data_IF_403288648616
#
_entry.id   IF_403288648616
#
_cell.length_a   1.000
_cell.length_b   1.000
_cell.length_c   1.000
_cell.angle_alpha   90.00
_cell.angle_beta   90.00
_cell.angle_gamma   90.00
#
_symmetry.space_group_name_H-M   'P 1'
#
loop_
_entity.id
_entity.type
_entity.pdbx_description
1 polymer ?
#
# COMPACT_ATOMS: atom_id res chain seq x y z
N UNK A 1 24.75 -12.32 -12.40
CA UNK A 1 24.04 -11.36 -13.16
C UNK A 1 22.60 -11.97 -12.25
N UNK A 2 22.18 -10.64 -11.55
CA UNK A 2 20.81 -11.00 -11.16
C UNK A 2 19.78 -10.72 -12.08
N UNK A 3 18.89 -11.55 -12.08
CA UNK A 3 18.03 -11.94 -12.83
C UNK A 3 16.77 -10.86 -12.31
N UNK A 4 16.25 -10.37 -13.33
CA UNK A 4 14.90 -9.29 -12.80
C UNK A 4 14.02 -9.67 -12.29
N UNK A 5 13.99 -11.11 -12.45
CA UNK A 5 12.73 -11.75 -11.86
C UNK A 5 13.10 -12.38 -10.09
N UNK A 6 14.29 -12.38 -9.51
CA UNK A 6 15.11 -12.40 -8.53
C UNK A 6 14.12 -11.34 -7.70
N UNK A 7 13.01 -11.51 -7.38
CA UNK A 7 12.77 -10.48 -6.19
C UNK A 7 12.79 -10.74 -4.72
N UNK A 8 13.96 -11.80 -4.39
CA UNK A 8 13.82 -12.29 -2.85
C UNK A 8 14.90 -11.39 -1.94
N UNK A 9 15.72 -10.37 -2.32
CA UNK A 9 16.16 -9.55 -1.68
C UNK A 9 15.11 -8.60 -1.30
N UNK A 10 14.16 -7.98 -2.11
CA UNK A 10 13.46 -7.00 -2.21
C UNK A 10 12.21 -7.64 -1.23
N UNK A 11 12.19 -6.58 0.50
CA UNK A 11 10.76 -6.83 1.25
C UNK A 11 10.15 -5.51 1.27
N UNK A 12 10.76 -4.05 0.70
CA UNK A 12 10.02 -3.33 1.00
C UNK A 12 10.01 -2.71 -0.20
N UNK A 13 8.88 -1.82 -0.69
CA UNK A 13 8.86 -0.66 -1.57
C UNK A 13 10.08 0.20 -1.58
N UNK A 14 10.62 0.48 -0.27
CA UNK A 14 11.98 1.13 -0.51
C UNK A 14 13.32 0.44 -1.53
N UNK A 15 12.60 -0.73 -0.87
CA UNK A 15 13.77 -1.76 -1.33
C UNK A 15 13.31 -1.87 -3.06
N UNK A 16 12.42 -2.03 -3.54
CA UNK A 16 12.19 -1.90 -5.23
C UNK A 16 12.46 -0.74 -6.31
N UNK A 17 12.63 0.49 -4.91
CA UNK A 17 12.62 1.42 -5.78
C UNK A 17 14.77 1.83 -5.84
N UNK A 18 15.06 1.05 -4.89
CA UNK A 18 16.55 1.31 -4.88
C UNK A 18 17.13 0.35 -5.65
N UNK A 19 16.18 -0.89 -6.08
CA UNK A 19 16.88 -1.46 -7.40
C UNK A 19 16.94 -1.15 -8.67
N UNK A 20 15.94 -0.13 -9.05
CA UNK A 20 16.01 0.42 -10.27
C UNK A 20 16.75 1.48 -10.18
N UNK A 21 16.89 2.30 -9.23
CA UNK A 21 18.56 3.08 -8.89
C UNK A 21 19.65 2.75 -9.43
N UNK A 22 19.94 1.38 -8.88
CA UNK A 22 21.15 0.60 -8.77
C UNK A 22 21.05 -0.06 -10.44
N UNK A 23 19.77 -0.46 -11.23
CA UNK A 23 19.76 -0.85 -12.38
C UNK A 23 20.19 0.34 -13.90
N UNK A 24 19.79 1.35 -13.26
CA UNK A 24 19.93 2.50 -14.11
C UNK A 24 21.39 2.98 -13.81
N UNK A 25 22.14 2.86 -13.16
CA UNK A 25 23.51 2.82 -12.88
C UNK A 25 24.40 1.79 -13.44
N UNK A 26 24.26 0.59 -12.85
CA UNK A 26 24.32 -0.67 -13.53
C UNK A 26 25.11 -1.38 -14.49
N UNK A 27 23.35 -0.94 -15.30
CA UNK A 27 22.92 -1.18 -16.94
C UNK A 27 24.23 -1.61 -17.85
N UNK A 28 24.62 -2.66 -18.11
CA UNK A 28 24.71 -2.95 -18.91
C UNK A 28 24.81 -2.69 -20.46
N UNK A 29 23.53 -2.46 -20.64
CA UNK A 29 22.73 -1.75 -22.06
C UNK A 29 22.28 -0.62 -21.73
N UNK A 30 22.60 0.40 -22.70
CA UNK A 30 21.78 1.68 -23.07
C UNK A 30 20.23 1.88 -22.74
N UNK A 31 19.56 0.60 -23.46
CA UNK A 31 18.13 0.60 -23.70
C UNK A 31 17.51 0.08 -22.12
N UNK A 32 18.56 -0.64 -21.59
CA UNK A 32 17.98 -1.55 -20.29
C UNK A 32 18.38 -0.15 -18.77
N UNK A 33 18.96 0.95 -19.30
CA UNK A 33 19.45 2.05 -18.31
C UNK A 33 18.61 3.05 -18.59
N UNK A 34 17.81 3.29 -19.56
CA UNK A 34 17.10 4.30 -20.21
C UNK A 34 15.90 3.56 -19.26
N UNK A 35 15.25 2.73 -19.42
CA UNK A 35 14.22 1.96 -19.19
C UNK A 35 14.48 1.76 -17.61
N UNK A 36 15.08 1.29 -16.79
CA UNK A 36 15.41 1.58 -15.29
C UNK A 36 15.04 2.97 -14.81
N UNK A 37 15.92 3.92 -15.85
CA UNK A 37 15.58 5.17 -14.95
C UNK A 37 14.16 5.84 -15.31
N UNK A 38 13.54 5.04 -16.15
CA UNK A 38 12.15 5.15 -16.47
C UNK A 38 11.28 5.05 -15.06
N UNK A 39 11.57 4.02 -14.66
CA UNK A 39 10.50 3.14 -13.41
C UNK A 39 11.49 4.02 -12.55
N UNK A 40 12.33 4.39 -12.18
CA UNK A 40 12.81 5.42 -10.83
C UNK A 40 12.25 6.59 -10.96
N UNK A 41 12.10 7.26 -12.09
CA UNK A 41 11.45 8.75 -11.86
C UNK A 41 9.89 8.51 -11.93
N UNK A 42 9.36 6.48 -12.36
CA UNK A 42 7.66 6.88 -11.88
C UNK A 42 7.83 6.92 -10.18
N UNK A 43 8.72 5.84 -9.55
CA UNK A 43 8.76 5.97 -8.35
C UNK A 43 9.40 6.82 -7.69
N UNK A 44 10.05 7.72 -8.25
CA UNK A 44 10.64 9.31 -7.08
C UNK A 44 9.36 10.13 -6.62
N UNK A 45 7.89 9.66 -7.45
CA UNK A 45 6.32 10.73 -6.86
C UNK A 45 6.14 10.15 -5.33
N UNK A 46 6.33 8.76 -4.92
CA UNK A 46 6.45 8.30 -3.60
C UNK A 46 7.45 7.90 -3.24
N UNK A 47 8.66 7.68 -3.64
CA UNK A 47 9.97 7.22 -2.40
C UNK A 47 10.09 8.04 -1.50
N UNK A 48 10.05 9.04 -1.30
CA UNK A 48 10.15 9.72 -0.12
C UNK A 48 8.98 9.63 1.05
N UNK A 49 7.78 9.49 1.13
CA UNK A 49 6.94 8.72 1.50
C UNK A 49 6.85 7.85 2.00
N UNK A 50 7.11 6.46 1.11
CA UNK A 50 7.69 5.21 1.55
C UNK A 50 8.98 5.02 2.52
N UNK A 51 10.09 5.94 2.19
CA UNK A 51 11.37 5.88 3.06
C UNK A 51 10.99 6.29 4.21
N UNK A 52 10.02 7.68 4.60
CA UNK A 52 9.76 8.15 5.58
C UNK A 52 8.20 7.37 6.31
N UNK A 53 7.77 6.70 6.12
CA UNK A 53 6.52 6.09 6.12
C UNK A 53 5.98 6.45 8.24
N UNK A 54 7.05 6.13 8.62
CA UNK A 54 6.63 5.88 9.87
C UNK A 54 6.64 7.27 10.54
N UNK A 55 7.30 8.44 9.82
CA UNK A 55 6.86 10.10 10.38
C UNK A 55 5.35 10.27 9.96
N UNK A 56 4.88 9.83 8.94
CA UNK A 56 3.29 10.34 8.45
C UNK A 56 2.71 9.67 9.24
N UNK A 57 1.20 10.80 9.43
CA UNK A 57 0.05 10.59 9.86
C UNK A 57 -1.09 9.40 9.49
N UNK A 58 -1.77 9.59 9.69
CA UNK A 58 -2.87 7.70 9.25
C UNK A 58 -3.75 8.89 8.02
N UNK A 59 -3.76 10.39 8.26
CA UNK A 59 -4.60 10.88 6.96
C UNK A 59 -3.82 10.95 6.09
N UNK A 60 -2.51 11.34 6.16
CA UNK A 60 -1.03 11.14 5.01
C UNK A 60 -0.83 9.94 4.34
N UNK A 61 -1.46 8.90 5.07
CA UNK A 61 -1.03 7.54 4.71
C UNK A 61 -2.59 7.51 3.47
N UNK A 62 -3.50 8.23 4.05
CA UNK A 62 -5.02 7.60 3.31
C UNK A 62 -4.50 8.02 2.06
N UNK A 63 -3.61 9.45 1.70
CA UNK A 63 -3.81 10.37 0.35
C UNK A 63 -2.62 9.25 -0.48
N UNK A 64 -1.45 8.93 0.70
CA UNK A 64 -0.30 8.07 -0.26
C UNK A 64 -1.33 6.60 -0.67
N UNK A 65 -2.16 6.16 -0.57
CA UNK A 65 -2.77 4.85 -0.80
C UNK A 65 -2.71 5.39 -2.64
N UNK A 66 -3.49 6.69 -2.42
CA UNK A 66 -4.34 7.15 -4.16
C UNK A 66 -3.23 7.59 -5.07
N UNK A 67 -2.09 8.09 -4.23
CA UNK A 67 -0.83 8.29 -5.28
C UNK A 67 -0.31 7.28 -5.61
N UNK A 68 -0.32 5.99 -4.74
CA UNK A 68 0.62 5.00 -5.05
C UNK A 68 -0.19 4.33 -5.77
N UNK A 69 -1.36 4.45 -5.80
CA UNK A 69 -2.63 3.51 -7.20
C UNK A 69 -2.04 3.98 -8.44
N UNK A 70 -1.92 5.47 -8.41
CA UNK A 70 -1.70 5.85 -9.80
C UNK A 70 -0.49 5.54 -10.70
N UNK A 71 0.70 5.59 -9.59
CA UNK A 71 2.45 5.37 -9.67
C UNK A 71 2.27 3.81 -10.68
N UNK A 72 1.35 3.30 -9.57
CA UNK A 72 1.91 1.66 -9.88
C UNK A 72 0.86 1.07 -11.16
N UNK A 73 -0.35 2.14 -11.48
CA UNK A 73 -0.98 1.98 -13.04
C UNK A 73 -0.08 1.98 -13.91
N UNK A 74 0.63 3.78 -13.38
CA UNK A 74 1.31 4.07 -14.73
C UNK A 74 2.72 3.32 -15.21
N UNK A 75 3.25 2.38 -14.02
CA UNK A 75 4.37 2.13 -14.26
C UNK A 75 4.00 0.19 -14.84
N UNK A 76 2.66 0.05 -14.83
CA UNK A 76 2.24 -0.97 -15.17
C UNK A 76 1.63 -0.84 -16.94
N UNK A 77 1.41 0.41 -17.09
CA UNK A 77 0.77 0.80 -18.31
C UNK A 77 1.75 1.62 -19.20
N UNK A 78 2.94 1.58 -18.97
CA UNK A 78 3.73 2.35 -19.97
C UNK A 78 3.96 1.33 -21.08
N UNK A 79 4.31 2.06 -22.24
CA UNK A 79 4.58 1.15 -23.55
C UNK A 79 5.79 1.83 -24.53
N UNK A 80 6.89 2.55 -23.66
CA UNK A 80 7.93 3.48 -23.77
C UNK A 80 9.11 2.37 -24.17
N UNK A 81 9.02 1.54 -22.66
CA UNK A 81 9.92 0.54 -22.64
C UNK A 81 9.68 -0.77 -22.80
N UNK A 82 10.38 -1.95 -22.58
CA UNK A 82 10.09 -3.15 -22.26
C UNK A 82 8.81 -3.37 -20.96
N UNK A 83 8.03 -4.31 -21.35
CA UNK A 83 7.00 -4.03 -19.69
C UNK A 83 7.51 -4.59 -18.86
N UNK A 84 6.90 -3.93 -17.40
CA UNK A 84 7.13 -4.48 -16.17
C UNK A 84 6.91 -5.90 -16.05
N UNK A 85 7.43 -6.42 -15.29
CA UNK A 85 7.22 -8.02 -15.17
C UNK A 85 5.94 -8.05 -14.05
N UNK A 86 4.91 -9.00 -14.61
CA UNK A 86 4.02 -9.54 -14.00
C UNK A 86 4.03 -10.25 -12.69
N UNK A 87 5.16 -10.95 -12.56
CA UNK A 87 5.47 -11.28 -11.34
C UNK A 87 6.09 -10.55 -10.48
N UNK A 88 7.05 -9.45 -10.66
CA UNK A 88 7.88 -8.43 -10.08
C UNK A 88 6.66 -7.57 -9.66
N UNK A 89 5.32 -7.20 -10.58
CA UNK A 89 4.00 -6.70 -10.42
C UNK A 89 3.32 -6.65 -9.33
N UNK A 90 3.30 -8.28 -9.10
CA UNK A 90 2.20 -9.01 -7.88
C UNK A 90 3.14 -8.84 -6.86
N UNK A 91 4.35 -9.00 -6.96
CA UNK A 91 5.51 -8.53 -5.69
C UNK A 91 5.65 -7.21 -4.94
N UNK A 92 5.41 -6.22 -5.97
CA UNK A 92 5.52 -4.80 -5.54
C UNK A 92 4.16 -4.73 -4.57
N UNK A 93 3.34 -5.11 -5.75
CA UNK A 93 1.94 -5.04 -4.95
C UNK A 93 1.83 -5.49 -3.43
N UNK A 94 2.18 -6.79 -2.81
CA UNK A 94 2.52 -7.29 -1.80
C UNK A 94 3.01 -6.26 -1.20
N UNK A 95 4.24 -6.22 -1.40
CA UNK A 95 5.40 -5.07 -0.35
C UNK A 95 4.91 -4.24 -0.10
N UNK A 96 3.81 -3.11 -1.03
CA UNK A 96 3.61 -2.00 -0.12
C UNK A 96 2.08 -2.29 0.29
N UNK A 97 1.38 -3.67 0.34
CA UNK A 97 0.14 -3.92 1.03
C UNK A 97 0.94 -3.85 2.79
N UNK A 98 2.22 -4.92 2.75
CA UNK A 98 2.36 -5.24 3.77
C UNK A 98 3.07 -4.12 4.93
N UNK A 99 3.45 -2.98 3.65
CA UNK A 99 4.29 -2.09 4.71
C UNK A 99 3.16 -0.92 5.08
N UNK A 100 1.97 -1.11 3.93
CA UNK A 100 0.76 -0.32 4.84
C UNK A 100 0.14 -0.85 5.95
N UNK A 101 0.19 -2.44 6.21
CA UNK A 101 -0.07 -2.78 7.24
C UNK A 101 0.52 -2.46 8.09
N UNK A 102 1.50 -3.03 8.31
CA UNK A 102 2.83 -2.88 9.42
C UNK A 102 2.44 -1.09 9.82
N UNK A 103 2.63 -0.17 9.23
CA UNK A 103 1.93 1.24 9.20
C UNK A 103 1.42 1.39 10.25
N UNK A 104 0.29 0.89 9.90
CA UNK A 104 -1.40 0.94 10.19
C UNK A 104 -1.35 0.39 12.27
N UNK A 105 -0.61 -0.70 11.66
CA UNK A 105 -0.33 -1.58 13.37
C UNK A 105 0.47 -0.65 14.41
N UNK A 106 1.64 -0.29 13.61
CA UNK A 106 2.35 0.28 14.48
C UNK A 106 1.43 1.69 15.25
N UNK A 107 1.15 2.47 14.31
CA UNK A 107 0.07 3.94 14.55
C UNK A 107 -0.88 3.75 15.28
N UNK A 108 -1.45 2.64 15.70
CA UNK A 108 -2.49 2.08 16.23
C UNK A 108 -2.37 1.80 17.26
N UNK A 109 -0.90 1.33 17.40
CA UNK A 109 0.02 0.37 18.48
C UNK A 109 0.32 1.64 19.49
N UNK A 110 0.17 2.63 19.03
CA UNK A 110 0.94 3.79 20.49
C UNK A 110 -0.40 4.23 20.98
N UNK A 111 -1.51 4.34 20.73
CA UNK A 111 -2.71 4.43 21.09
C UNK A 111 -2.79 3.52 22.28
N UNK A 112 -3.54 3.70 23.07
CA UNK A 112 -4.38 2.74 24.13
C UNK A 112 -5.71 2.42 23.56
N UNK A 113 -6.27 2.47 22.87
CA UNK A 113 -7.66 1.49 21.85
C UNK A 113 -8.61 1.64 23.04
N UNK A 114 -8.58 0.38 24.42
CA UNK A 114 -9.46 0.86 24.94
C UNK A 114 -9.67 1.80 26.08
N UNK A 115 -8.87 2.84 26.81
CA UNK A 115 -8.74 3.92 27.55
C UNK A 115 -8.45 5.36 27.06
N UNK A 116 -7.97 5.31 25.78
CA UNK A 116 -8.00 6.79 24.87
C UNK A 116 -9.32 7.32 24.84
N UNK A 117 -9.15 8.81 24.91
CA UNK A 117 -10.25 8.99 24.81
C UNK A 117 -11.29 8.78 23.52
N UNK A 118 -12.38 8.41 23.18
CA UNK A 118 -13.20 7.70 22.25
C UNK A 118 -13.14 8.56 21.07
N UNK A 119 -13.35 9.72 20.59
CA UNK A 119 -13.10 10.73 19.68
C UNK A 119 -11.55 10.14 18.41
N UNK A 120 -10.59 10.36 19.17
CA UNK A 120 -9.32 10.11 19.15
C UNK A 120 -9.34 7.95 18.50
N UNK A 121 -9.69 7.58 19.36
CA UNK A 121 -9.52 6.13 18.90
C UNK A 121 -10.52 6.14 17.65
N UNK A 122 -11.74 6.37 17.77
CA UNK A 122 -12.75 6.64 16.17
C UNK A 122 -11.73 7.17 15.46
N UNK A 123 -11.47 8.45 15.31
CA UNK A 123 -10.89 8.91 14.33
C UNK A 123 -9.14 8.29 13.69
N UNK A 124 -8.48 7.63 14.71
CA UNK A 124 -7.51 6.62 13.89
C UNK A 124 -7.79 5.55 13.30
N UNK A 125 -9.11 4.86 14.04
CA UNK A 125 -9.16 3.35 13.65
C UNK A 125 -9.90 3.62 12.54
N UNK A 126 -11.00 4.93 12.33
CA UNK A 126 -11.22 5.02 10.82
C UNK A 126 -10.33 5.43 9.61
N UNK A 127 -9.07 5.72 9.98
CA UNK A 127 -8.52 6.34 9.01
C UNK A 127 -7.43 4.93 8.84
N UNK A 128 -7.03 4.17 9.93
CA UNK A 128 -6.65 3.10 9.78
C UNK A 128 -7.12 1.64 8.88
N UNK A 129 -8.88 1.33 9.23
CA UNK A 129 -9.04 1.02 8.31
C UNK A 129 -9.44 1.45 6.70
N UNK A 130 -9.73 2.81 6.36
CA UNK A 130 -9.49 3.23 5.24
C UNK A 130 -8.09 2.81 4.34
N UNK A 131 -7.53 2.92 5.23
CA UNK A 131 -5.77 2.79 3.91
C UNK A 131 -6.19 0.96 3.53
N UNK A 132 -6.65 0.54 5.21
CA UNK A 132 -6.66 -1.32 4.68
C UNK A 132 -7.66 -1.31 3.41
N UNK A 133 -8.98 -1.12 3.48
CA UNK A 133 -9.86 -1.17 2.67
C UNK A 133 -9.65 -0.74 0.87
N UNK A 134 -9.48 0.74 1.11
CA UNK A 134 -9.03 1.20 -0.16
C UNK A 134 -7.68 0.48 -0.98
N UNK A 135 -6.90 0.10 -0.15
CA UNK A 135 -5.51 -0.40 -1.03
C UNK A 135 -6.17 -1.85 -1.54
N UNK A 136 -6.88 -2.60 -0.73
CA UNK A 136 -7.54 -4.15 -1.27
C UNK A 136 -8.36 -3.74 -2.15
N UNK A 137 -9.27 -2.77 -2.40
CA UNK A 137 -9.65 -2.10 -3.95
C UNK A 137 -9.21 -1.89 -4.60
N UNK A 138 -7.94 -1.01 -4.38
CA UNK A 138 -7.47 -0.46 -5.86
C UNK A 138 -6.37 -2.04 -6.24
N UNK A 139 -6.04 -2.99 -5.79
CA UNK A 139 -5.12 -4.38 -6.14
C UNK A 139 -6.17 -5.42 -6.76
N UNK A 140 -7.68 -5.12 -6.03
CA UNK A 140 -8.92 -5.42 -7.49
C UNK A 140 -9.03 -5.16 -8.63
N UNK A 141 -9.55 -4.11 -8.30
CA UNK A 141 -9.73 -3.03 -9.50
C UNK A 141 -8.65 -2.95 -10.16
N UNK A 142 -7.10 -2.47 -10.38
CA UNK A 142 -6.13 -2.46 -11.21
C UNK A 142 -6.36 -3.99 -11.63
N UNK A 143 -5.71 -5.22 -11.29
CA UNK A 143 -5.00 -6.63 -11.51
C UNK A 143 -6.71 -7.24 -12.07
N UNK A 144 -8.20 -6.75 -11.92
CA UNK A 144 -8.99 -7.63 -12.11
C UNK A 144 -10.12 -6.82 -13.06
N UNK A 145 -9.34 -5.50 -13.46
CA UNK A 145 -10.58 -4.75 -14.24
C UNK A 145 -9.84 -3.90 -15.39
N UNK A 146 -8.67 -3.33 -14.92
CA UNK A 146 -8.14 -2.05 -15.69
C UNK A 146 -7.31 -2.67 -16.58
N UNK A 147 -6.08 -3.78 -15.78
CA UNK A 147 -5.17 -4.18 -16.24
C UNK A 147 -5.46 -5.51 -17.35
N UNK A 148 -6.17 -6.36 -16.92
CA UNK A 148 -6.97 -7.45 -17.85
C UNK A 148 -7.46 -6.79 -18.94
N UNK A 149 -8.00 -5.71 -19.34
CA UNK A 149 -8.48 -4.79 -20.87
C UNK A 149 -7.13 -4.18 -21.24
N UNK A 150 -6.00 -4.50 -20.50
CA UNK A 150 -4.86 -3.47 -21.06
C UNK A 150 -4.23 -3.92 -22.33
N UNK A 151 -4.52 -4.09 -23.76
CA UNK A 151 -4.49 -4.46 -24.56
C UNK A 151 -2.87 -4.63 -24.52
N UNK A 152 -1.62 -3.84 -24.83
CA UNK A 152 -0.64 -3.92 -25.03
C UNK A 152 0.25 -4.38 -23.79
N UNK A 153 -0.21 -5.10 -22.80
CA UNK A 153 0.45 -5.55 -22.04
C UNK A 153 -0.74 -6.14 -20.72
N UNK A 154 -1.67 -7.20 -21.37
CA UNK A 154 -2.81 -7.58 -20.21
C UNK A 154 -2.07 -8.37 -19.05
N UNK A 155 -2.84 -7.95 -18.36
CA UNK A 155 -2.82 -8.99 -16.85
C UNK A 155 -3.26 -10.38 -17.27
N UNK A 156 -2.26 -11.38 -16.81
CA UNK A 156 -2.88 -12.81 -16.89
C UNK A 156 -3.35 -13.74 -16.18
N UNK A 157 -2.23 -13.30 -14.56
CA UNK A 157 -3.08 -14.28 -13.68
C UNK A 157 -4.57 -13.93 -13.21
N UNK A 158 -4.93 -14.67 -12.10
CA UNK A 158 -6.14 -13.89 -11.27
C UNK A 158 -5.59 -13.14 -10.53
N UNK A 159 -7.19 -12.03 -10.24
CA UNK A 159 -6.92 -11.03 -9.59
C UNK A 159 -6.11 -11.05 -8.23
N UNK A 160 -5.08 -9.88 -7.88
CA UNK A 160 -4.78 -9.98 -6.98
C UNK A 160 -5.71 -9.57 -5.30
N UNK A 161 -5.32 -10.52 -4.84
CA UNK A 161 -6.18 -9.76 -2.98
C UNK A 161 -5.33 -9.61 -2.56
N UNK A 162 -5.22 -8.50 -1.35
CA UNK A 162 -4.43 -8.51 -0.29
C UNK A 162 -4.83 -9.07 0.97
N UNK A 163 -5.14 -10.38 1.52
CA UNK A 163 -5.78 -11.14 2.27
C UNK A 163 -5.48 -10.59 3.96
N UNK A 164 -4.05 -9.81 3.99
CA UNK A 164 -3.41 -9.84 5.19
C UNK A 164 -3.91 -8.24 5.45
N UNK A 165 -4.48 -8.01 4.48
CA UNK A 165 -4.80 -6.43 4.58
C UNK A 165 -5.83 -6.10 5.11
N UNK A 166 -7.10 -6.92 4.40
CA UNK A 166 -8.31 -7.80 4.51
C UNK A 166 -8.87 -7.38 6.15
N UNK A 167 -7.80 -8.50 6.35
CA UNK A 167 -8.14 -9.31 7.77
C UNK A 167 -7.89 -8.29 9.07
N UNK A 168 -6.67 -7.68 8.41
CA UNK A 168 -6.61 -6.29 9.75
C UNK A 168 -7.35 -5.44 9.63
N UNK A 169 -8.38 -4.93 8.23
CA UNK A 169 -9.07 -3.86 8.21
C UNK A 169 -10.49 -4.26 9.07
N UNK A 170 -10.72 -5.69 8.87
CA UNK A 170 -12.28 -6.33 9.44
C UNK A 170 -11.93 -6.43 11.30
N UNK A 171 -10.53 -6.74 11.69
CA UNK A 171 -10.08 -6.24 12.99
C UNK A 171 -10.11 -5.37 13.76
N UNK A 172 -9.78 -4.17 13.31
CA UNK A 172 -10.21 -2.95 13.32
C UNK A 172 -11.68 -2.26 12.99
N UNK A 173 -12.33 -3.02 12.64
CA UNK A 173 -13.93 -2.45 12.35
C UNK A 173 -14.64 -2.80 13.50
N UNK A 174 -14.32 -4.38 14.33
CA UNK A 174 -14.61 -4.90 15.45
C UNK A 174 -14.43 -4.45 16.11
N UNK A 175 -12.99 -4.17 16.85
CA UNK A 175 -12.76 -3.03 17.69
C UNK A 175 -13.42 -1.58 17.81
N UNK A 176 -13.68 -1.17 16.59
CA UNK A 176 -14.40 0.45 16.64
C UNK A 176 -15.82 0.08 16.95
N UNK A 177 -16.52 -0.77 16.59
CA UNK A 177 -17.82 -1.24 16.74
C UNK A 177 -18.10 -1.60 18.04
N UNK A 178 -17.01 -2.08 19.38
CA UNK A 178 -17.22 -2.41 20.65
C UNK A 178 -16.83 -0.97 20.84
N UNK A 179 -15.87 -0.02 20.45
CA UNK A 179 -15.87 0.98 21.37
C UNK A 179 -16.91 1.78 21.05
N UNK A 180 -17.71 1.98 19.85
CA UNK A 180 -18.80 3.15 19.41
C UNK A 180 -20.12 2.63 20.61
N UNK A 181 -19.94 0.86 20.57
CA UNK A 181 -21.05 0.58 21.85
C UNK A 181 -20.85 0.96 23.07
N UNK A 182 -19.74 0.71 23.64
CA UNK A 182 -19.40 1.57 25.10
C UNK A 182 -19.50 2.89 24.87
N UNK A 183 -19.37 3.47 24.21
CA UNK A 183 -19.63 5.08 24.36
C UNK A 183 -21.21 5.33 24.20
N UNK A 184 -21.61 4.61 23.36
CA UNK A 184 -23.14 4.88 23.58
C UNK A 184 -24.16 4.62 25.02
N UNK A 185 -23.08 3.57 25.17
CA UNK A 185 -23.64 2.87 26.67
C UNK A 185 -23.52 3.92 27.99
N UNK A 186 -22.48 4.49 27.71
CA UNK A 186 -22.11 5.96 29.16
C UNK A 186 -23.03 6.46 28.50
N UNK A 187 -23.41 7.27 26.89
CA UNK A 187 -24.13 8.33 27.24
C UNK A 187 -25.65 7.80 27.70
N UNK A 188 -25.97 6.95 27.41
CA UNK A 188 -27.13 6.52 28.22
C UNK A 188 -27.09 5.85 29.92
N UNK A 189 -26.10 6.00 30.17
CA UNK A 189 -26.17 5.82 31.96
C UNK A 189 -26.59 7.13 32.40
N UNK A 190 -27.91 6.69 33.16
CA UNK A 190 -28.36 7.93 34.09
C UNK A 190 -27.22 8.87 34.83
N UNK A 191 -27.08 9.83 34.95
CA UNK A 191 -26.51 10.67 35.74
C UNK A 191 -26.26 10.34 37.29
N UNK A 192 -25.45 9.53 37.59
CA UNK A 192 -25.30 9.10 39.04
C UNK A 192 -25.41 10.35 39.93
N UNK A 193 -27.12 10.37 40.29
CA UNK A 193 -27.33 10.68 41.61
C UNK A 193 -26.14 10.94 42.87
#
# INVERSE_FOLDING_TARGET
KFKEDDTRGILTPSDEFQFWIEQAHRGNKQISKERANYFKELFETIAREFYNLDSLSLLEVVDLVETTQDVVDDVWRQTEHDHYPESRMLHLLDIIGGSFGRFVQKKLGTLNLWEDPYYLVKESLKAGISICEQWVIVCNHLTGQVWQRYVPHPWKNEKYFPETLDKLGKRLEEVLAVRTIHEKLLYFLPASE
#
